data_IF_093544532252
#
_entry.id   IF_093544532252
#
_cell.length_a   1.000
_cell.length_b   1.000
_cell.length_c   1.000
_cell.angle_alpha   90.00
_cell.angle_beta   90.00
_cell.angle_gamma   90.00
#
_symmetry.space_group_name_H-M   'P 1'
#
loop_
_entity.id
_entity.type
_entity.pdbx_description
1 polymer ?
#
# COMPACT_ATOMS: atom_id res chain seq x y z
N UNK A 1 -15.76 -16.29 -31.15
CA UNK A 1 -15.18 -16.48 -29.95
C UNK A 1 -14.04 -15.88 -29.34
N UNK A 2 -13.18 -16.69 -29.92
CA UNK A 2 -11.74 -16.08 -29.28
C UNK A 2 -11.74 -14.51 -29.32
N UNK A 3 -11.86 -13.96 -30.40
CA UNK A 3 -11.89 -12.53 -30.15
C UNK A 3 -12.94 -11.76 -29.95
N UNK A 4 -13.65 -12.00 -29.35
CA UNK A 4 -14.70 -11.46 -28.31
C UNK A 4 -14.67 -11.78 -26.73
N UNK A 5 -13.72 -12.49 -26.63
CA UNK A 5 -12.66 -12.52 -24.96
C UNK A 5 -11.73 -12.09 -24.76
N UNK A 6 -10.91 -11.48 -26.40
CA UNK A 6 -9.98 -10.69 -26.38
C UNK A 6 -10.70 -9.48 -25.80
N UNK A 7 -11.45 -9.13 -26.25
CA UNK A 7 -12.20 -7.61 -26.31
C UNK A 7 -12.57 -7.55 -24.87
N UNK A 8 -12.84 -8.46 -24.25
CA UNK A 8 -13.58 -8.28 -22.87
C UNK A 8 -12.08 -8.69 -22.16
N UNK A 9 -10.93 -8.81 -22.49
CA UNK A 9 -9.69 -9.28 -21.38
C UNK A 9 -8.92 -7.70 -21.77
N UNK A 10 -9.01 -7.07 -23.12
CA UNK A 10 -8.71 -5.69 -22.55
C UNK A 10 -9.38 -4.73 -21.96
N UNK A 11 -10.50 -4.85 -21.05
CA UNK A 11 -11.35 -3.96 -20.48
C UNK A 11 -11.30 -4.42 -18.65
N UNK A 12 -10.32 -5.18 -18.73
CA UNK A 12 -10.76 -6.06 -17.27
C UNK A 12 -9.85 -5.11 -16.04
N UNK A 13 -10.78 -4.65 -15.54
CA UNK A 13 -10.06 -3.82 -14.09
C UNK A 13 -9.59 -5.01 -12.89
N UNK A 14 -9.44 -6.35 -13.22
CA UNK A 14 -9.40 -7.53 -12.01
C UNK A 14 -7.97 -7.78 -12.91
N UNK A 15 -6.88 -8.03 -11.38
CA UNK A 15 -5.94 -9.01 -11.77
C UNK A 15 -6.59 -10.48 -11.66
N UNK A 16 -6.15 -11.36 -12.74
CA UNK A 16 -6.64 -12.85 -12.73
C UNK A 16 -6.23 -13.54 -11.34
N UNK A 17 -5.07 -13.52 -10.91
CA UNK A 17 -4.31 -14.54 -10.27
C UNK A 17 -5.09 -14.21 -9.13
N UNK A 18 -5.13 -12.72 -8.45
CA UNK A 18 -5.27 -12.25 -6.87
C UNK A 18 -6.87 -11.98 -6.86
N UNK A 19 -7.56 -11.68 -7.67
CA UNK A 19 -9.14 -11.11 -8.05
C UNK A 19 -8.80 -10.07 -7.31
N UNK A 20 -7.86 -9.05 -7.19
CA UNK A 20 -8.09 -7.64 -6.86
C UNK A 20 -8.07 -6.99 -8.04
N UNK A 21 -8.13 -5.65 -7.66
CA UNK A 21 -8.21 -4.61 -9.08
C UNK A 21 -6.82 -4.62 -9.64
N UNK A 22 -6.40 -4.17 -10.90
CA UNK A 22 -5.09 -4.04 -11.44
C UNK A 22 -4.91 -2.54 -11.60
N UNK A 23 -3.45 -2.44 -12.13
CA UNK A 23 -3.22 -0.88 -12.36
C UNK A 23 -3.82 0.06 -13.10
N UNK A 24 -4.54 -0.43 -13.75
CA UNK A 24 -5.57 0.43 -14.55
C UNK A 24 -6.37 0.77 -14.30
N UNK A 25 -7.55 -0.50 -13.15
CA UNK A 25 -8.48 0.43 -12.52
C UNK A 25 -7.77 1.57 -11.31
N UNK A 26 -7.02 1.52 -10.86
CA UNK A 26 -6.09 2.70 -9.85
C UNK A 26 -6.46 3.95 -11.02
N UNK A 27 -5.83 4.03 -12.16
CA UNK A 27 -5.73 4.89 -12.95
C UNK A 27 -6.86 5.59 -13.42
N UNK A 28 -7.73 5.40 -13.36
CA UNK A 28 -9.34 5.26 -13.89
C UNK A 28 -10.21 6.13 -12.48
N UNK A 29 -9.69 5.34 -11.68
CA UNK A 29 -10.86 5.56 -9.99
C UNK A 29 -10.07 6.75 -9.31
N UNK A 30 -8.73 6.72 -9.13
CA UNK A 30 -8.63 8.01 -8.15
C UNK A 30 -8.97 9.27 -8.48
N UNK A 31 -8.85 9.66 -10.16
CA UNK A 31 -9.07 11.08 -10.18
C UNK A 31 -10.78 11.71 -9.77
N UNK A 32 -11.51 10.07 -10.21
CA UNK A 32 -12.86 10.49 -9.33
C UNK A 32 -12.78 10.19 -7.63
N UNK A 33 -12.43 9.55 -7.29
CA UNK A 33 -12.36 9.24 -6.11
C UNK A 33 -11.77 10.87 -5.66
N UNK A 34 -10.41 11.38 -5.83
CA UNK A 34 -10.30 12.71 -5.38
C UNK A 34 -11.30 13.73 -5.52
N UNK A 35 -11.67 13.85 -6.90
CA UNK A 35 -12.80 14.85 -7.84
C UNK A 35 -14.05 14.71 -6.65
N UNK A 36 -14.78 13.24 -6.02
CA UNK A 36 -15.68 13.12 -5.27
C UNK A 36 -15.31 13.72 -3.79
N UNK A 37 -13.98 14.14 -3.19
CA UNK A 37 -14.08 13.85 -1.66
C UNK A 37 -13.27 15.58 -1.53
N UNK A 38 -13.17 15.99 -2.72
CA UNK A 38 -12.71 17.47 -2.54
C UNK A 38 -13.69 18.27 -2.29
N UNK A 39 -15.42 17.97 -2.08
CA UNK A 39 -16.34 18.65 -1.82
C UNK A 39 -16.13 17.99 -0.07
N UNK A 40 -16.21 17.24 0.54
CA UNK A 40 -16.27 17.01 1.95
C UNK A 40 -15.84 17.83 2.33
N UNK A 41 -16.48 18.27 3.90
CA UNK A 41 -15.55 19.27 4.71
C UNK A 41 -15.01 18.95 4.94
N UNK A 42 -14.52 17.60 6.02
CA UNK A 42 -13.55 16.80 6.51
C UNK A 42 -12.69 16.63 5.83
N UNK A 43 -12.52 16.25 4.48
CA UNK A 43 -11.33 16.24 3.04
C UNK A 43 -10.88 18.03 2.88
N UNK A 44 -11.92 18.45 2.51
CA UNK A 44 -11.88 19.94 2.26
C UNK A 44 -11.06 21.04 3.07
N UNK A 45 -11.36 20.61 4.27
CA UNK A 45 -10.70 21.10 5.69
C UNK A 45 -9.54 20.73 6.18
N UNK A 46 -8.87 19.41 5.49
CA UNK A 46 -7.93 19.16 5.49
C UNK A 46 -7.70 17.78 7.08
N UNK A 47 -8.71 17.83 7.49
CA UNK A 47 -8.96 16.97 8.55
C UNK A 47 -8.81 15.08 8.45
N UNK A 48 -9.07 15.24 6.98
CA UNK A 48 -8.77 13.93 6.40
C UNK A 48 -7.99 13.63 4.79
N UNK A 49 -7.72 12.51 4.63
CA UNK A 49 -7.00 12.31 3.74
C UNK A 49 -7.26 10.86 2.60
N UNK A 50 -6.98 10.67 1.33
CA UNK A 50 -6.66 9.11 1.27
C UNK A 50 -5.16 8.65 1.80
N UNK A 51 -5.57 7.64 2.06
CA UNK A 51 -3.92 6.61 2.30
C UNK A 51 -3.54 5.91 1.20
N UNK A 52 -2.48 6.03 0.89
CA UNK A 52 -1.93 5.33 -0.33
C UNK A 52 -0.66 4.35 0.31
N UNK A 53 -0.84 3.08 0.50
CA UNK A 53 -0.17 1.84 0.74
C UNK A 53 0.18 1.24 0.18
N UNK A 54 1.68 1.30 -0.37
CA UNK A 54 2.27 0.34 -1.03
C UNK A 54 2.67 -0.70 -0.52
N UNK A 55 2.87 -2.27 -0.68
CA UNK A 55 3.17 -3.11 -0.09
C UNK A 55 4.28 -4.32 -1.00
N UNK A 56 4.91 -4.60 -0.56
CA UNK A 56 5.70 -5.77 -1.28
C UNK A 56 5.99 -6.94 -0.40
N UNK A 57 6.07 -8.12 -0.50
CA UNK A 57 6.18 -9.38 0.02
C UNK A 57 7.84 -9.69 0.40
N UNK A 58 8.24 -9.96 1.68
CA UNK A 58 9.34 -9.82 1.76
C UNK A 58 10.17 -11.09 1.37
N UNK A 59 10.94 -11.15 0.75
CA UNK A 59 12.24 -12.39 0.48
C UNK A 59 11.06 -13.17 -0.53
N UNK A 60 10.26 -12.27 -1.52
CA UNK A 60 8.96 -13.28 -2.53
C UNK A 60 10.15 -14.53 -3.02
N UNK A 61 11.10 -13.91 -3.82
CA UNK A 61 11.82 -14.87 -4.81
C UNK A 61 12.65 -15.99 -3.60
N UNK A 62 12.81 -16.29 -2.48
CA UNK A 62 13.29 -16.93 -1.99
C UNK A 62 11.78 -18.28 -1.64
N UNK A 63 10.68 -17.39 -1.83
CA UNK A 63 9.38 -18.71 -1.96
C UNK A 63 9.61 -19.22 -2.65
N UNK A 64 9.58 -19.05 -4.28
CA UNK A 64 9.60 -19.13 -5.62
C UNK A 64 10.81 -20.35 -5.41
N UNK A 65 11.95 -19.39 -5.29
CA UNK A 65 13.28 -20.68 -5.71
C UNK A 65 13.43 -21.93 -4.30
N UNK A 66 12.81 -21.93 -3.03
CA UNK A 66 12.37 -23.03 -2.13
C UNK A 66 11.16 -23.94 -2.65
N UNK A 67 10.04 -23.53 -3.13
CA UNK A 67 8.64 -23.80 -3.26
C UNK A 67 7.74 -24.19 -4.68
N UNK A 68 9.16 -23.33 -5.30
CA UNK A 68 7.96 -23.29 -6.90
C UNK A 68 7.39 -22.23 -7.38
N UNK A 69 7.31 -21.53 -8.02
CA UNK A 69 6.14 -20.40 -8.61
C UNK A 69 4.84 -20.48 -8.58
N UNK A 70 4.20 -22.07 -8.32
CA UNK A 70 3.02 -22.23 -7.91
C UNK A 70 2.86 -21.92 -6.51
N UNK A 71 3.57 -22.03 -5.50
CA UNK A 71 3.28 -21.89 -4.33
C UNK A 71 4.00 -20.17 -4.18
N UNK A 72 4.76 -19.53 -4.70
CA UNK A 72 4.25 -18.17 -4.78
C UNK A 72 3.08 -17.67 -5.38
N UNK A 73 2.30 -17.87 -6.64
CA UNK A 73 1.47 -17.69 -7.06
C UNK A 73 0.19 -18.11 -5.68
N UNK A 74 0.34 -19.12 -5.32
CA UNK A 74 -0.58 -19.28 -3.94
C UNK A 74 -0.69 -18.45 -2.96
N UNK A 75 0.39 -17.70 -2.51
CA UNK A 75 0.64 -17.00 -1.86
C UNK A 75 -0.08 -15.78 -2.01
N UNK A 76 0.51 -15.17 -3.19
CA UNK A 76 -0.10 -14.13 -3.86
C UNK A 76 -1.60 -14.18 -4.09
N UNK A 77 -2.11 -15.12 -4.02
CA UNK A 77 -3.70 -15.08 -4.24
C UNK A 77 -4.43 -15.05 -3.02
N UNK A 78 -3.67 -15.42 -2.00
CA UNK A 78 -4.17 -15.85 -0.43
C UNK A 78 -3.95 -13.96 0.08
N UNK A 79 -2.94 -13.68 -0.66
CA UNK A 79 -2.72 -12.57 -0.26
C UNK A 79 -3.62 -11.74 -0.40
N UNK A 80 -4.22 -11.34 -1.90
CA UNK A 80 -4.91 -10.78 -2.41
C UNK A 80 -6.52 -10.91 -1.59
N UNK A 81 -6.68 -11.99 -1.47
CA UNK A 81 -8.13 -12.63 0.01
C UNK A 81 -7.61 -11.47 0.97
N UNK A 82 -6.73 -11.68 1.63
CA UNK A 82 -6.50 -11.04 2.48
C UNK A 82 -6.67 -9.98 2.76
N UNK A 83 -5.66 -9.18 2.04
CA UNK A 83 -5.94 -7.52 1.79
C UNK A 83 -7.46 -7.26 1.50
N UNK A 84 -7.72 -7.57 0.54
CA UNK A 84 -9.59 -8.07 0.54
C UNK A 84 -10.47 -7.65 1.71
N UNK A 85 -10.29 -8.59 2.75
CA UNK A 85 -10.89 -8.29 4.47
C UNK A 85 -10.48 -7.52 5.38
N UNK A 86 -8.66 -7.16 5.16
CA UNK A 86 -8.30 -6.12 5.89
C UNK A 86 -8.90 -4.47 5.66
N UNK A 87 -9.34 -4.71 4.66
CA UNK A 87 -10.40 -3.04 4.30
C UNK A 87 -11.47 -2.85 4.30
N UNK A 88 -11.99 -1.85 4.56
CA UNK A 88 -13.67 -1.26 4.71
C UNK A 88 -14.27 -1.34 3.54
N UNK A 89 -15.54 -1.61 3.92
CA UNK A 89 -16.47 -1.00 2.47
C UNK A 89 -16.27 0.17 1.80
N UNK A 90 -15.79 0.56 0.06
CA UNK A 90 -15.48 1.37 -0.21
C UNK A 90 -13.90 1.73 -0.44
N UNK A 91 -12.95 1.06 0.35
CA UNK A 91 -11.67 1.09 0.08
C UNK A 91 -11.37 0.10 -1.07
N UNK A 92 -10.32 0.15 -1.28
CA UNK A 92 -9.63 -1.18 -2.70
C UNK A 92 -8.35 -1.05 -2.49
N UNK A 93 -8.06 -2.32 -3.20
CA UNK A 93 -6.78 -3.08 -3.28
C UNK A 93 -6.48 -3.82 -4.98
N UNK A 94 -5.68 -3.26 -4.98
CA UNK A 94 -5.10 -3.45 -6.61
C UNK A 94 -3.60 -3.98 -6.18
N UNK A 95 -3.04 -4.55 -7.04
CA UNK A 95 -1.95 -5.93 -7.43
C UNK A 95 -1.35 -4.83 -8.41
N UNK A 96 0.19 -4.14 -8.02
CA UNK A 96 0.69 -2.89 -8.35
C UNK A 96 1.39 -3.88 -9.64
N UNK A 97 1.71 -5.12 -9.12
CA UNK A 97 3.34 -5.58 -10.32
C UNK A 97 3.56 -6.45 -9.61
N UNK A 98 3.87 -7.37 -10.21
CA UNK A 98 4.93 -9.23 -9.18
C UNK A 98 4.65 -9.40 -8.08
N UNK A 99 5.25 -9.22 -7.18
CA UNK A 99 4.84 -9.57 -5.26
C UNK A 99 4.58 -7.55 -4.99
N UNK A 100 4.05 -6.73 -5.62
CA UNK A 100 3.52 -5.41 -5.12
C UNK A 100 1.64 -5.55 -5.16
N UNK A 101 1.72 -4.85 -4.33
CA UNK A 101 -0.01 -4.21 -4.25
C UNK A 101 -0.13 -2.97 -3.25
N UNK A 102 -1.15 -2.47 -3.89
CA UNK A 102 -1.06 -1.18 -3.42
C UNK A 102 -2.96 -0.74 -2.62
N UNK A 103 -2.87 -0.85 -1.41
CA UNK A 103 -4.21 -0.06 -0.85
C UNK A 103 -4.56 1.37 -1.35
N UNK A 104 -5.83 1.62 -1.76
CA UNK A 104 -6.33 2.92 -1.29
C UNK A 104 -7.59 2.64 -0.49
N UNK A 105 -7.18 3.50 0.65
CA UNK A 105 -7.79 3.41 1.67
C UNK A 105 -8.41 4.88 1.97
N UNK A 106 -9.54 4.84 1.38
CA UNK A 106 -10.99 6.43 0.98
C UNK A 106 -10.67 6.51 2.79
N UNK A 107 -11.15 8.35 2.78
CA UNK A 107 -10.97 9.20 3.84
C UNK A 107 -10.51 8.85 5.25
N UNK A 108 -9.43 8.70 5.70
CA UNK A 108 -8.74 8.51 7.17
C UNK A 108 -8.54 9.94 7.79
N UNK A 109 -8.56 9.82 9.24
CA UNK A 109 -8.10 11.16 9.81
C UNK A 109 -6.15 10.83 9.30
N UNK A 110 -6.37 12.29 9.69
CA UNK A 110 -5.14 12.28 9.09
C UNK A 110 -4.41 12.17 10.23
N UNK A 111 -2.71 11.79 10.20
CA UNK A 111 -1.66 11.01 10.91
C UNK A 111 -2.21 9.61 11.32
N UNK A 112 -3.41 8.89 10.62
CA UNK A 112 -3.64 7.37 11.06
C UNK A 112 -2.70 6.40 10.42
N UNK A 113 -1.39 7.15 9.53
CA UNK A 113 -0.76 5.75 9.13
C UNK A 113 -0.32 5.41 9.97
N UNK A 114 0.09 5.40 10.73
CA UNK A 114 1.40 4.59 12.20
C UNK A 114 0.39 3.07 12.15
N UNK A 115 -0.78 3.87 13.09
CA UNK A 115 -1.99 2.77 13.40
C UNK A 115 -1.87 1.78 12.08
N UNK A 116 -2.67 2.23 10.56
CA UNK A 116 -2.70 1.22 9.42
C UNK A 116 -1.28 0.52 9.02
N UNK A 117 -0.25 1.44 8.92
CA UNK A 117 1.28 0.33 8.74
C UNK A 117 1.28 -0.42 9.48
N UNK A 118 1.23 -0.61 10.70
CA UNK A 118 1.59 -1.58 11.95
C UNK A 118 0.12 -2.69 11.96
N UNK A 119 -0.98 -2.58 11.84
CA UNK A 119 -2.25 -3.22 11.47
C UNK A 119 -1.93 -4.22 10.07
N UNK A 120 -1.97 -3.75 8.67
CA UNK A 120 -1.10 -4.27 7.94
C UNK A 120 -0.30 -4.98 8.25
N UNK A 121 1.05 -5.16 8.56
CA UNK A 121 2.10 -5.49 8.89
C UNK A 121 1.74 -6.59 9.68
N UNK A 122 1.12 -6.63 10.75
CA UNK A 122 0.90 -7.58 11.71
C UNK A 122 -0.42 -8.74 11.39
N UNK A 123 -1.20 -8.19 10.62
CA UNK A 123 -2.22 -9.07 9.81
C UNK A 123 -1.58 -9.87 9.34
N UNK A 124 -0.92 -9.96 8.51
CA UNK A 124 -0.13 -9.89 7.11
C UNK A 124 1.09 -10.83 7.75
N UNK A 125 2.14 -10.42 8.97
CA UNK A 125 3.00 -11.98 9.44
C UNK A 125 2.04 -13.05 10.21
N UNK A 126 0.88 -12.54 10.76
CA UNK A 126 0.35 -13.51 11.70
C UNK A 126 -0.48 -14.41 10.53
N UNK A 127 -0.85 -14.39 9.31
CA UNK A 127 -1.36 -15.12 8.61
C UNK A 127 -0.52 -16.60 8.08
N UNK A 128 -1.49 -17.67 7.83
CA UNK A 128 -0.34 -18.87 7.46
C UNK A 128 -0.73 -18.86 6.23
N UNK A 129 -0.22 -18.94 5.18
CA UNK A 129 -0.64 -19.19 3.85
C UNK A 129 -0.26 -20.69 3.11
N UNK A 130 -1.04 -21.08 3.07
CA UNK A 130 -1.02 -22.50 2.01
C UNK A 130 -0.24 -22.45 0.70
N UNK A 131 0.41 -23.16 1.02
CA UNK A 131 1.34 -23.37 -0.15
C UNK A 131 1.18 -24.33 -1.34
N UNK A 132 -0.09 -25.00 -1.61
CA UNK A 132 -0.48 -26.15 -2.34
C UNK A 132 -0.33 -27.45 -1.87
N UNK A 133 0.59 -27.71 -1.13
CA UNK A 133 1.28 -29.02 -0.97
C UNK A 133 0.91 -29.43 0.87
N UNK A 134 0.02 -28.93 0.91
CA UNK A 134 -0.22 -29.18 2.43
C UNK A 134 0.65 -28.94 3.95
N UNK A 135 1.65 -27.67 3.17
CA UNK A 135 2.33 -27.15 4.37
C UNK A 135 1.96 -25.75 4.21
N UNK A 136 2.14 -24.70 5.42
CA UNK A 136 2.10 -23.37 5.48
C UNK A 136 3.01 -22.64 5.93
N UNK A 137 3.31 -21.40 5.58
CA UNK A 137 4.87 -20.38 5.63
C UNK A 137 3.84 -19.22 6.05
N UNK A 138 4.73 -18.31 6.66
CA UNK A 138 4.56 -16.83 6.85
C UNK A 138 4.81 -16.07 6.31
N UNK A 139 4.52 -15.10 5.63
CA UNK A 139 5.37 -13.74 5.13
C UNK A 139 5.36 -12.58 5.57
N UNK A 140 6.48 -11.90 5.38
CA UNK A 140 6.64 -10.60 6.21
C UNK A 140 6.32 -9.55 5.00
N UNK A 141 5.72 -8.13 4.98
CA UNK A 141 5.77 -7.35 4.08
C UNK A 141 6.83 -6.12 4.50
N UNK A 142 7.26 -5.21 3.79
CA UNK A 142 7.39 -3.91 3.81
C UNK A 142 6.34 -2.94 3.17
N UNK A 143 6.29 -1.54 4.17
CA UNK A 143 5.02 -1.15 3.77
C UNK A 143 5.69 0.23 3.50
N UNK A 144 5.36 1.12 2.21
CA UNK A 144 5.58 2.54 1.91
C UNK A 144 4.30 3.15 2.06
N UNK A 145 3.90 4.25 2.90
CA UNK A 145 2.42 4.87 3.08
C UNK A 145 2.70 6.39 3.07
N UNK A 146 1.63 7.07 2.34
CA UNK A 146 1.39 8.90 2.21
C UNK A 146 0.43 9.21 2.56
N UNK A 147 -0.28 10.09 2.76
CA UNK A 147 -1.32 10.76 2.44
C UNK A 147 -1.70 11.47 1.45
N UNK A 148 -2.92 11.37 0.70
CA UNK A 148 -3.39 11.90 -0.92
C UNK A 148 -4.59 12.86 -0.20
N UNK A 149 -4.44 13.91 -0.81
CA UNK A 149 -3.33 14.78 -0.49
C UNK A 149 -2.49 14.92 0.72
N UNK A 150 -1.20 15.15 0.12
CA UNK A 150 -0.15 15.40 1.02
C UNK A 150 0.43 16.24 1.88
N UNK A 151 -0.16 17.80 1.48
CA UNK A 151 -0.23 19.26 1.11
C UNK A 151 -1.28 19.41 1.63
N UNK A 152 -2.16 19.67 2.68
CA UNK A 152 -3.80 19.94 2.89
C UNK A 152 -3.95 21.35 2.34
N UNK A 153 -3.21 22.57 2.57
CA UNK A 153 -3.17 23.86 2.02
C UNK A 153 -2.69 23.85 0.57
N UNK A 154 -2.01 22.44 0.19
CA UNK A 154 -1.79 23.10 -1.90
C UNK A 154 -2.49 21.45 -2.06
N UNK A 155 -3.60 20.99 -2.10
CA UNK A 155 -4.12 19.89 -2.43
C UNK A 155 -3.77 19.39 -3.85
N UNK A 156 -3.68 20.28 -4.54
CA UNK A 156 -3.13 19.79 -5.85
C UNK A 156 -1.51 20.29 -6.05
N UNK A 157 -0.94 20.26 -5.45
CA UNK A 157 0.44 20.44 -6.04
C UNK A 157 1.03 19.38 -6.30
N UNK A 158 0.51 17.83 -5.88
CA UNK A 158 0.99 16.86 -6.34
C UNK A 158 -0.05 15.51 -6.51
N UNK A 159 0.40 15.12 -7.92
CA UNK A 159 -0.85 14.06 -8.58
C UNK A 159 -0.21 12.99 -7.77
N UNK A 160 -2.00 12.46 -7.45
CA UNK A 160 -1.59 10.98 -7.31
C UNK A 160 -0.60 10.35 -7.42
N UNK A 161 -0.34 9.88 -8.69
CA UNK A 161 1.01 9.09 -9.37
C UNK A 161 2.18 9.16 -8.53
N UNK A 162 2.45 10.98 -8.59
CA UNK A 162 3.79 11.11 -7.75
C UNK A 162 3.47 10.97 -6.16
N UNK A 163 2.72 10.82 -6.05
CA UNK A 163 2.36 10.33 -4.14
C UNK A 163 2.72 8.85 -4.06
N UNK A 164 2.17 8.27 -5.29
CA UNK A 164 2.91 6.47 -5.29
C UNK A 164 4.02 6.48 -5.39
N UNK A 165 5.18 7.30 -6.31
CA UNK A 165 6.39 7.75 -6.46
C UNK A 165 6.76 7.79 -4.37
N UNK A 166 6.50 8.73 -4.23
CA UNK A 166 6.98 9.13 -2.85
C UNK A 166 6.29 8.20 -1.42
N UNK A 167 5.53 6.92 -1.76
CA UNK A 167 5.21 5.84 -1.15
C UNK A 167 6.38 4.68 -1.70
N UNK A 168 6.68 4.51 -2.90
CA UNK A 168 7.40 3.93 -3.55
C UNK A 168 9.16 4.18 -2.59
N UNK A 169 9.40 5.15 -2.75
CA UNK A 169 10.90 5.71 -2.15
C UNK A 169 10.72 5.58 -0.47
N UNK A 170 9.18 5.65 0.54
CA UNK A 170 9.26 5.69 1.54
C UNK A 170 9.57 3.38 1.72
N UNK A 171 9.07 2.65 0.65
CA UNK A 171 8.58 1.12 0.63
C UNK A 171 10.60 0.52 0.56
N UNK A 172 11.08 1.26 0.10
CA UNK A 172 12.56 1.29 -0.69
C UNK A 172 13.07 1.45 0.82
N UNK A 173 13.16 2.68 1.46
CA UNK A 173 13.70 3.19 2.78
C UNK A 173 13.48 1.83 4.05
N UNK A 174 12.00 1.33 3.96
CA UNK A 174 11.61 0.13 4.68
C UNK A 174 12.43 -0.88 4.27
N UNK A 175 12.05 -1.60 3.08
CA UNK A 175 13.50 -2.49 2.71
C UNK A 175 15.00 -2.17 3.09
N UNK A 176 15.41 -1.38 2.90
CA UNK A 176 16.90 -0.78 3.58
C UNK A 176 17.17 -1.18 4.68
N UNK A 177 16.22 -0.50 5.37
CA UNK A 177 16.01 -0.54 7.16
C UNK A 177 15.92 -1.84 7.81
N UNK A 178 15.37 -2.96 7.17
CA UNK A 178 15.52 -4.40 7.52
C UNK A 178 14.14 -5.20 7.21
N UNK A 179 13.92 -4.57 6.26
CA UNK A 179 12.38 -5.10 5.92
C UNK A 179 11.23 -5.04 7.23
N UNK A 180 10.22 -6.14 6.92
CA UNK A 180 9.06 -6.15 8.04
C UNK A 180 9.11 -4.88 8.84
N UNK A 181 8.21 -3.70 7.95
CA UNK A 181 8.08 -2.53 8.35
C UNK A 181 7.52 -2.01 7.85
N UNK A 182 7.06 -0.80 8.21
CA UNK A 182 6.32 0.72 7.33
C UNK A 182 6.85 1.49 7.49
N UNK A 183 6.96 2.74 6.79
CA UNK A 183 7.59 3.55 6.43
C UNK A 183 6.73 4.95 5.49
N UNK A 184 6.55 6.33 6.06
CA UNK A 184 5.93 6.91 5.13
C UNK A 184 6.51 8.46 5.41
N UNK A 185 5.95 9.17 4.25
CA UNK A 185 6.33 10.46 4.26
C UNK A 185 5.17 11.41 4.92
N UNK A 186 5.78 13.05 5.69
CA UNK A 186 4.84 13.66 6.13
C UNK A 186 4.97 15.05 6.20
N UNK A 187 4.77 16.26 5.72
CA UNK A 187 5.14 17.09 5.92
C UNK A 187 6.31 17.37 6.96
N UNK A 188 7.72 18.19 6.87
CA UNK A 188 8.54 18.69 7.88
C UNK A 188 7.52 19.81 8.36
N UNK A 189 7.08 19.46 9.51
CA UNK A 189 6.53 21.07 10.60
C UNK A 189 7.56 22.64 10.08
N UNK A 190 7.15 23.21 9.93
CA UNK A 190 7.25 24.43 9.80
C UNK A 190 7.50 25.15 8.57
N UNK A 191 7.72 24.17 7.57
CA UNK A 191 8.20 24.78 6.11
C UNK A 191 7.18 25.01 5.56
N UNK A 192 7.51 26.20 4.74
CA UNK A 192 6.53 27.07 4.19
C UNK A 192 7.21 26.42 2.29
N UNK A 193 5.72 26.08 1.26
CA UNK A 193 6.24 25.93 -0.04
C UNK A 193 6.02 27.10 -1.33
N UNK A 194 5.45 28.02 -0.41
CA UNK A 194 5.72 29.26 -1.64
C UNK A 194 6.56 29.48 -2.07
N UNK A 195 7.80 29.06 -2.27
CA UNK A 195 9.12 29.29 -3.08
C UNK A 195 9.38 27.67 -4.43
N UNK A 196 8.40 26.75 -3.88
CA UNK A 196 8.98 25.63 -4.81
C UNK A 196 7.66 25.42 -5.66
N UNK A 197 6.66 25.98 -6.04
CA UNK A 197 5.21 25.57 -6.68
C UNK A 197 5.59 25.29 -7.74
N UNK A 198 6.58 25.55 -8.34
CA UNK A 198 7.49 25.80 -10.05
C UNK A 198 7.80 23.68 -10.19
N UNK A 199 8.12 23.29 -8.75
CA UNK A 199 8.39 21.82 -9.14
C UNK A 199 7.72 20.88 -9.08
N UNK A 200 6.20 20.98 -9.26
CA UNK A 200 5.10 20.14 -9.83
C UNK A 200 4.88 19.43 -10.44
N UNK A 201 5.87 19.69 -11.49
CA UNK A 201 6.15 18.59 -12.60
C UNK A 201 7.19 17.40 -12.62
N UNK A 202 6.92 16.10 -12.36
CA UNK A 202 7.89 15.33 -12.68
C UNK A 202 7.99 14.49 -10.85
N UNK A 203 8.86 13.98 -10.95
CA UNK A 203 9.61 13.06 -9.70
C UNK A 203 9.52 14.01 -8.41
N UNK A 204 8.38 13.56 -7.25
CA UNK A 204 8.41 14.69 -6.21
C UNK A 204 9.89 14.14 -5.64
N UNK A 205 11.28 13.83 -5.61
CA UNK A 205 12.59 13.96 -5.70
C UNK A 205 12.70 14.81 -4.99
N UNK A 206 12.48 16.17 -5.30
CA UNK A 206 12.63 17.59 -4.45
C UNK A 206 12.20 17.45 -3.39
N UNK A 207 11.54 17.20 -2.98
CA UNK A 207 10.35 17.49 -1.55
C UNK A 207 11.51 16.37 -0.75
N UNK A 208 12.58 15.44 -0.60
CA UNK A 208 12.95 14.92 0.13
C UNK A 208 14.43 15.86 0.46
N UNK A 209 15.16 15.97 -1.17
CA UNK A 209 16.08 17.15 -1.24
C UNK A 209 16.29 18.48 -0.23
N UNK A 210 14.55 19.05 -0.19
CA UNK A 210 15.09 20.09 -0.25
C UNK A 210 14.42 20.00 1.28
N UNK A 211 14.36 19.14 2.11
CA UNK A 211 13.97 18.80 3.39
C UNK A 211 11.91 18.65 3.61
N UNK A 212 11.23 19.25 2.61
CA UNK A 212 10.40 19.68 2.96
C UNK A 212 9.24 18.80 3.04
N UNK A 213 9.45 17.26 3.21
CA UNK A 213 9.07 15.83 3.32
C UNK A 213 10.18 15.74 4.72
N UNK A 214 9.68 14.74 5.50
CA UNK A 214 10.11 13.90 6.90
C UNK A 214 9.94 12.46 6.52
N UNK A 215 10.51 11.72 6.41
CA UNK A 215 10.50 9.90 6.52
C UNK A 215 10.47 9.63 8.13
N UNK A 216 9.62 8.75 8.40
CA UNK A 216 9.41 8.37 9.57
C UNK A 216 8.74 6.92 9.09
N UNK A 217 8.85 5.61 10.25
CA UNK A 217 8.32 4.52 10.46
C UNK A 217 8.70 3.64 11.61
N UNK A 218 8.35 2.72 11.62
CA UNK A 218 8.66 1.32 13.13
C UNK A 218 8.82 0.51 12.26
N UNK A 219 9.77 -0.76 12.86
CA UNK A 219 9.49 -2.17 12.68
C UNK A 219 8.12 -2.59 13.02
N UNK A 220 7.20 -3.18 12.50
CA UNK A 220 6.34 -3.97 12.35
C UNK A 220 6.74 -5.30 13.61
N UNK A 221 6.05 -4.80 14.64
CA UNK A 221 6.39 -5.61 15.87
C UNK A 221 5.86 -7.09 16.13
N UNK A 222 6.87 -7.87 16.45
CA UNK A 222 6.38 -9.38 16.04
C UNK A 222 5.22 -10.01 16.44
N UNK A 223 4.76 -10.87 15.67
CA UNK A 223 3.17 -11.79 16.33
C UNK A 223 3.24 -11.83 17.60
N UNK A 224 2.17 -11.12 18.63
CA UNK A 224 2.22 -11.93 19.69
C UNK A 224 2.09 -13.41 19.63
N UNK A 225 2.89 -13.81 19.95
CA UNK A 225 3.05 -15.23 19.96
C UNK A 225 2.01 -16.05 21.16
N UNK A 226 0.94 -16.47 20.79
CA UNK A 226 -0.24 -17.01 21.40
C UNK A 226 0.76 -18.39 22.24
N UNK A 227 0.86 -17.84 23.50
CA UNK A 227 1.01 -18.94 24.61
C UNK A 227 0.65 -20.57 24.57
N UNK A 228 1.27 -20.98 24.09
CA UNK A 228 0.89 -22.49 24.55
C UNK A 228 0.85 -22.99 25.36
N UNK A 229 0.09 -22.73 26.70
CA UNK A 229 0.17 -23.62 27.66
C UNK A 229 -0.84 -24.60 27.70
N UNK A 230 -0.85 -25.53 27.55
CA UNK A 230 -0.56 -26.83 28.16
C UNK A 230 -1.04 -27.24 29.55
N UNK A 231 -1.81 -27.05 29.58
CA UNK A 231 -2.41 -27.67 31.09
C UNK A 231 -3.65 -28.11 31.06
N UNK A 232 -3.55 -29.65 30.85
CA UNK A 232 -4.17 -30.88 30.87
C UNK A 232 -3.56 -31.56 32.08
N UNK A 233 -4.17 -31.96 33.12
CA UNK A 233 -3.96 -33.44 33.32
C UNK A 233 -5.42 -34.04 33.19
#
# INVERSE_FOLDING_TARGET
MQEANARLEQLSFTDPLTGLHNRRYLTQQMPLDLAFYARDPAFAAGREALVLALLDVDHFKRINDTWGHAAGDQVLAQLGTLLNSLKRDGDYAVRWGGEEFLLVLRPQPRGSLDGIGQRLCSQIASHRFDLGNGQQHTITVSVGLVECPLFPEHPQLLRWDQLVTLADRALYAAKAAGRHRWMAFRPTPGVQLSGHLDHAEGDPGWLVEQGLVTLYGAPCGQPETLSSERGAP
#
